data_IF_277330580585
#
_entry.id   IF_277330580585
#
_cell.length_a   1.000
_cell.length_b   1.000
_cell.length_c   1.000
_cell.angle_alpha   90.00
_cell.angle_beta   90.00
_cell.angle_gamma   90.00
#
_symmetry.space_group_name_H-M   'P 1'
#
loop_
_entity.id
_entity.type
_entity.pdbx_description
1 polymer ?
#
# COMPACT_ATOMS: atom_id res chain seq x y z
N UNK A 1 2.81 -11.67 6.36
CA UNK A 1 1.20 -11.31 6.31
C UNK A 1 0.66 -11.66 4.92
N UNK A 2 -0.36 -12.05 4.81
CA UNK A 2 -1.33 -12.64 3.57
C UNK A 2 -2.15 -11.85 3.36
N UNK A 3 -2.56 -10.64 2.51
CA UNK A 3 -3.34 -10.24 2.27
C UNK A 3 -4.28 -10.70 1.10
N UNK A 4 -6.05 -11.05 1.66
CA UNK A 4 -7.05 -11.99 0.36
C UNK A 4 -7.84 -10.60 -0.07
N UNK A 5 -8.25 -9.63 0.59
CA UNK A 5 -9.23 -8.38 0.66
C UNK A 5 -8.36 -6.76 1.00
N UNK A 6 -9.03 -5.84 0.10
CA UNK A 6 -8.49 -4.39 0.53
C UNK A 6 -9.81 -3.86 0.61
N UNK A 7 -10.08 -3.16 1.42
CA UNK A 7 -11.20 -1.97 2.13
C UNK A 7 -10.94 -0.87 1.82
N UNK A 8 -11.03 0.55 0.52
CA UNK A 8 -10.88 1.37 1.02
C UNK A 8 -12.19 2.10 1.01
N UNK A 9 -12.06 3.25 2.24
CA UNK A 9 -13.50 4.17 2.59
C UNK A 9 -13.87 5.32 1.35
N UNK A 10 -14.84 5.17 0.98
CA UNK A 10 -15.09 6.39 -0.12
C UNK A 10 -14.48 8.11 0.14
N UNK A 11 -14.40 8.77 1.30
CA UNK A 11 -13.62 9.45 0.75
C UNK A 11 -12.17 9.68 1.59
N UNK A 12 -11.25 8.16 1.42
CA UNK A 12 -10.15 8.13 1.38
C UNK A 12 -10.33 7.51 -0.39
N UNK A 13 -10.96 7.24 -1.12
CA UNK A 13 -10.81 6.19 -2.81
C UNK A 13 -10.58 7.92 -3.31
N UNK A 14 -11.59 8.87 -2.83
CA UNK A 14 -11.72 10.33 -3.43
C UNK A 14 -10.30 10.89 -3.19
N UNK A 15 -9.79 10.96 -1.92
CA UNK A 15 -8.20 11.66 -1.83
C UNK A 15 -7.65 10.83 -2.05
N UNK A 16 -7.18 9.63 -2.75
CA UNK A 16 -6.18 9.27 -3.27
C UNK A 16 -6.16 9.82 -4.70
N UNK A 17 -7.56 9.39 -5.23
CA UNK A 17 -7.90 10.34 -6.93
C UNK A 17 -7.26 11.57 -6.72
N UNK A 18 -7.88 12.06 -6.09
CA UNK A 18 -8.02 14.06 -6.10
C UNK A 18 -6.05 14.42 -5.90
N UNK A 19 -5.70 14.19 -4.93
CA UNK A 19 -4.50 14.56 -4.22
C UNK A 19 -2.92 13.62 -5.00
N UNK A 20 -3.62 12.57 -5.35
CA UNK A 20 -2.51 11.46 -5.53
C UNK A 20 -2.27 10.97 -6.83
N UNK A 21 -3.50 11.16 -7.55
CA UNK A 21 -3.82 10.37 -8.95
C UNK A 21 -3.50 8.88 -8.95
N UNK A 22 -3.48 8.57 -7.82
CA UNK A 22 -3.92 7.06 -7.45
C UNK A 22 -5.31 6.44 -7.22
N UNK A 23 -5.21 5.21 -8.06
CA UNK A 23 -6.72 4.64 -8.02
C UNK A 23 -6.63 3.13 -7.11
N UNK A 24 -7.64 2.82 -7.15
CA UNK A 24 -8.01 1.62 -6.28
C UNK A 24 -7.25 0.32 -6.47
N UNK A 25 -7.29 0.17 -8.20
CA UNK A 25 -6.65 -1.11 -8.81
C UNK A 25 -5.43 -1.10 -8.88
N UNK A 26 -4.52 0.08 -8.63
CA UNK A 26 -2.78 0.27 -8.27
C UNK A 26 -3.18 -0.31 -6.82
N UNK A 27 -3.59 -0.17 -5.85
CA UNK A 27 -3.76 -0.39 -4.43
C UNK A 27 -3.55 -1.76 -4.55
N UNK A 28 -4.51 -2.54 -4.91
CA UNK A 28 -4.99 -3.95 -5.30
C UNK A 28 -3.42 -4.51 -5.79
N UNK A 29 -3.13 -4.34 -6.55
CA UNK A 29 -1.93 -4.76 -7.57
C UNK A 29 -0.71 -4.95 -7.02
N UNK A 30 -0.47 -3.68 -6.03
CA UNK A 30 0.48 -3.55 -4.82
C UNK A 30 0.43 -4.69 -3.97
N UNK A 31 -1.00 -4.55 -3.48
CA UNK A 31 -1.21 -5.39 -1.85
C UNK A 31 -1.43 -6.83 -2.08
N UNK A 32 -1.51 -7.47 -3.23
CA UNK A 32 -2.25 -8.79 -3.43
C UNK A 32 -1.33 -9.68 -4.13
N UNK A 33 -0.76 -8.59 -5.25
CA UNK A 33 -0.08 -9.58 -6.39
C UNK A 33 1.62 -9.05 -6.32
N UNK A 34 2.31 -8.11 -6.00
CA UNK A 34 3.50 -7.91 -6.14
C UNK A 34 4.70 -8.34 -4.64
N UNK A 35 3.92 -9.36 -4.22
CA UNK A 35 4.90 -9.50 -2.70
C UNK A 35 5.49 -8.48 -2.13
N UNK A 36 4.98 -7.31 -1.41
CA UNK A 36 4.93 -6.08 -0.68
C UNK A 36 5.90 -6.41 0.40
N UNK A 37 6.79 -5.40 0.66
CA UNK A 37 7.35 -5.62 1.80
C UNK A 37 6.74 -5.18 2.90
N UNK A 38 6.13 -5.35 3.84
CA UNK A 38 5.99 -5.44 5.20
C UNK A 38 6.84 -4.15 6.49
N UNK A 39 6.18 -3.34 6.43
CA UNK A 39 7.13 -2.82 8.22
C UNK A 39 6.01 -2.03 8.74
N UNK A 40 6.35 -2.36 10.05
CA UNK A 40 4.92 -1.83 11.02
C UNK A 40 5.38 -0.67 12.02
N UNK A 41 4.47 0.35 11.88
CA UNK A 41 4.79 1.09 12.48
C UNK A 41 3.84 1.90 13.48
N UNK A 42 4.04 2.13 14.57
CA UNK A 42 2.64 2.69 15.47
C UNK A 42 1.14 2.13 15.36
N UNK A 43 1.31 0.94 15.35
CA UNK A 43 0.05 -0.19 14.91
C UNK A 43 -0.32 -0.39 13.65
N UNK A 44 0.02 0.78 12.77
CA UNK A 44 0.11 0.67 11.27
C UNK A 44 1.08 -0.10 10.32
N UNK A 45 0.58 -0.94 9.28
CA UNK A 45 1.42 -1.41 8.35
C UNK A 45 1.70 -0.59 7.18
N UNK A 46 3.20 -0.36 6.53
CA UNK A 46 3.87 0.16 5.72
C UNK A 46 4.23 -0.77 4.60
N UNK A 47 3.66 -0.63 3.32
CA UNK A 47 4.09 -1.23 2.06
C UNK A 47 4.47 -0.44 1.05
N UNK A 48 5.52 -0.88 0.00
CA UNK A 48 6.01 -0.40 -1.18
C UNK A 48 6.05 -1.43 -1.69
N UNK A 49 5.47 -1.05 -3.42
CA UNK A 49 5.54 -1.77 -4.79
C UNK A 49 5.15 -0.97 -5.95
N UNK A 50 5.37 -1.82 -6.94
CA UNK A 50 5.29 -1.15 -8.27
C UNK A 50 3.65 -1.52 -8.76
N UNK A 51 3.22 -0.74 -9.63
CA UNK A 51 2.62 -1.02 -10.85
C UNK A 51 2.70 -0.73 -11.76
N UNK A 52 2.58 0.98 -12.16
CA UNK A 52 3.12 1.94 -13.15
C UNK A 52 4.20 2.62 -12.37
N UNK A 53 3.89 3.26 -11.35
CA UNK A 53 4.68 4.24 -10.20
C UNK A 53 4.80 3.08 -8.99
N UNK A 54 6.04 3.62 -7.94
CA UNK A 54 6.59 3.23 -6.93
C UNK A 54 5.23 3.66 -6.25
N UNK A 55 4.41 2.56 -5.04
CA UNK A 55 3.68 3.47 -4.62
C UNK A 55 3.61 3.06 -2.97
N UNK A 56 3.80 3.87 -1.84
CA UNK A 56 3.67 3.72 -0.68
C UNK A 56 3.00 3.61 -0.10
N UNK A 57 2.37 2.46 0.80
CA UNK A 57 0.58 2.56 1.51
C UNK A 57 0.88 2.18 2.48
N UNK A 58 -0.09 3.06 3.00
CA UNK A 58 -0.52 2.17 5.03
C UNK A 58 -1.38 2.05 5.00
N UNK A 59 -1.88 1.53 5.64
CA UNK A 59 -2.73 0.69 6.13
C UNK A 59 -2.86 -0.27 7.39
N UNK A 60 -3.94 -0.26 8.03
CA UNK A 60 -4.19 -1.57 9.54
C UNK A 60 -4.90 -3.24 8.79
N UNK A 61 -4.14 -3.69 9.39
CA UNK A 61 -4.72 -5.39 8.86
C UNK A 61 -5.64 -5.65 10.07
N UNK A 62 -6.59 -6.26 9.18
CA UNK A 62 -7.29 -7.36 9.87
C UNK A 62 -6.75 -8.75 9.60
N UNK A 63 -6.71 -9.20 10.85
CA UNK A 63 -5.76 -10.66 10.56
C UNK A 63 -6.79 -11.48 10.49
N UNK A 64 -8.23 -11.57 11.22
CA UNK A 64 -9.03 -12.75 10.87
C UNK A 64 -9.70 -12.42 9.92
N UNK A 65 -9.96 -11.29 8.93
CA UNK A 65 -10.29 -11.75 7.83
C UNK A 65 -9.36 -11.24 6.34
N UNK A 66 -8.14 -11.46 7.03
CA UNK A 66 -7.12 -11.24 6.52
C UNK A 66 -7.51 -9.49 5.44
N UNK A 67 -7.91 -8.62 5.93
CA UNK A 67 -8.22 -7.78 4.91
C UNK A 67 -7.05 -6.54 5.64
N UNK A 68 -6.96 -5.91 4.17
CA UNK A 68 -6.09 -4.45 4.50
C UNK A 68 -7.29 -3.08 4.29
N UNK A 69 -7.13 -2.23 5.27
CA UNK A 69 -8.45 -1.11 5.66
C UNK A 69 -7.39 -0.23 4.90
N UNK A 70 -6.99 0.59 4.23
CA UNK A 70 -6.68 1.34 3.32
C UNK A 70 -6.88 3.00 4.54
N UNK A 71 -5.34 3.37 4.69
CA UNK A 71 -5.63 5.03 5.62
C UNK A 71 -5.07 6.12 4.32
N UNK A 72 -3.83 5.30 3.88
CA UNK A 72 -3.47 6.68 2.68
C UNK A 72 -2.34 5.89 1.62
N UNK A 73 -2.27 6.34 0.36
CA UNK A 73 -1.40 5.97 -0.29
C UNK A 73 -0.87 7.58 -1.05
N UNK A 74 0.22 7.38 -1.65
CA UNK A 74 1.33 7.90 -2.15
C UNK A 74 2.50 7.61 -3.48
N UNK A 75 2.82 8.39 -4.06
CA UNK A 75 3.69 7.58 -5.00
C UNK A 75 5.24 7.94 -4.02
N UNK A 76 5.80 6.62 -3.76
CA UNK A 76 7.33 6.57 -3.45
C UNK A 76 8.27 7.48 -3.63
N UNK A 77 9.17 7.98 -2.28
CA UNK A 77 9.93 9.05 -3.02
C UNK A 77 11.22 8.69 -3.12
N UNK A 78 12.30 8.58 -4.06
CA UNK A 78 13.28 8.17 -4.03
C UNK A 78 14.24 7.31 -3.09
N UNK A 79 14.77 7.73 -1.93
CA UNK A 79 15.32 6.95 -0.72
C UNK A 79 14.10 5.84 -0.74
N UNK A 80 12.76 5.77 -0.22
CA UNK A 80 11.90 4.48 -0.21
C UNK A 80 12.25 4.27 -0.81
N UNK A 81 12.12 4.09 -2.69
CA UNK A 81 12.26 3.39 -3.56
C UNK A 81 13.45 2.32 -3.64
N UNK A 82 14.36 2.94 -2.94
CA UNK A 82 16.29 2.62 -3.47
C UNK A 82 15.78 1.39 -2.26
N UNK A 83 15.69 2.02 -0.55
CA UNK A 83 15.25 0.71 0.33
C UNK A 83 14.72 0.07 0.25
N UNK A 84 13.43 -0.25 -0.79
CA UNK A 84 12.72 -1.24 -1.20
C UNK A 84 12.89 -2.33 -2.24
N UNK A 85 14.12 -1.70 -3.37
CA UNK A 85 14.69 -2.41 -3.70
C UNK A 85 15.98 -3.12 -3.28
N UNK A 86 16.78 -2.68 -2.04
CA UNK A 86 17.61 -3.25 -1.32
C UNK A 86 17.23 -4.32 -0.83
N UNK A 87 15.82 -4.12 0.21
CA UNK A 87 14.98 -5.39 1.28
C UNK A 87 14.82 -6.53 -0.29
N UNK A 88 14.78 -5.80 -1.45
CA UNK A 88 14.05 -6.97 -2.58
C UNK A 88 15.13 -7.85 -3.12
N UNK A 89 16.58 -7.49 -3.09
CA UNK A 89 17.83 -8.34 -3.52
C UNK A 89 17.87 -9.62 -2.39
#
# INVERSE_FOLDING_TARGET
MIINEVSIRNPIKKKLRFKHGINEEEINEVLLNNKPIFKKSRGLYLSIGFKQKYLTIIFSYDKINKMANIITAYPSSKWQINLYKEMKK
#
